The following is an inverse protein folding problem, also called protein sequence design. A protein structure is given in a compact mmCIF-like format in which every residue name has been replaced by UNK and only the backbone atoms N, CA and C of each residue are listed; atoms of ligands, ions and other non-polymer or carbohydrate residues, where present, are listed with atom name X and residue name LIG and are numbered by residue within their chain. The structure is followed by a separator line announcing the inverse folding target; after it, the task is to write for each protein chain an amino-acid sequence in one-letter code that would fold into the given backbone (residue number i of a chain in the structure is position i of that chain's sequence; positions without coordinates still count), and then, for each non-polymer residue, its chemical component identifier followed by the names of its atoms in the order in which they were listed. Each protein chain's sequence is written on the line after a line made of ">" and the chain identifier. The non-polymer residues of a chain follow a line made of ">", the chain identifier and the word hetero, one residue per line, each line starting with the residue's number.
data_IF_244546663379
#
_entry.id   IF_244546663379
#
_cell.length_a   1.000
_cell.length_b   1.000
_cell.length_c   1.000
_cell.angle_alpha   90.00
_cell.angle_beta   90.00
_cell.angle_gamma   90.00
#
_symmetry.space_group_name_H-M   'P 1'
#
loop_
_entity.id
_entity.type
_entity.pdbx_description
1 polymer ?
#
# COMPACT_ATOMS: atom_id res chain seq x y z
N UNK A 1 -7.14 6.39 13.70
CA UNK A 1 -4.86 5.31 13.82
C UNK A 1 -5.09 4.87 12.30
N UNK A 2 -5.85 4.40 11.55
CA UNK A 2 -5.73 4.12 9.95
C UNK A 2 -6.33 4.55 9.18
N UNK A 3 -5.37 5.48 8.24
CA UNK A 3 -5.85 5.82 6.59
C UNK A 3 -6.24 4.61 5.55
N UNK A 4 -7.42 5.29 4.83
CA UNK A 4 -7.80 4.81 3.74
C UNK A 4 -8.38 5.64 2.76
N UNK A 5 -7.60 5.19 1.32
CA UNK A 5 -7.99 5.82 0.34
C UNK A 5 -7.39 7.40 0.10
N UNK A 6 -5.91 7.86 0.47
CA UNK A 6 -5.45 8.90 0.26
C UNK A 6 -4.41 9.10 -1.22
N UNK A 7 -4.37 7.82 -1.47
CA UNK A 7 -3.39 7.34 -2.51
C UNK A 7 -3.69 6.59 -3.31
N UNK A 8 -3.37 6.56 -4.50
CA UNK A 8 -3.55 5.07 -5.76
C UNK A 8 -1.86 4.42 -6.10
N UNK A 9 -1.97 3.19 -6.85
CA UNK A 9 -1.16 2.16 -6.67
C UNK A 9 0.13 2.92 -7.60
N UNK A 10 -0.49 3.55 -8.57
CA UNK A 10 0.83 4.41 -9.67
C UNK A 10 1.20 5.23 -8.72
N UNK A 11 0.78 6.04 -8.31
CA UNK A 11 1.44 7.36 -7.49
C UNK A 11 2.64 6.35 -5.98
N UNK A 12 2.14 5.43 -5.67
CA UNK A 12 2.70 4.90 -4.67
C UNK A 12 4.24 3.80 -5.03
N UNK A 13 3.96 3.29 -6.74
CA UNK A 13 5.00 2.70 -7.24
C UNK A 13 6.00 3.51 -7.37
N UNK A 14 5.30 4.96 -7.88
CA UNK A 14 6.29 5.91 -8.58
C UNK A 14 7.32 6.36 -7.26
N UNK A 15 6.10 6.81 -6.24
CA UNK A 15 7.48 6.84 -4.77
C UNK A 15 8.36 5.89 -4.32
N UNK A 16 7.99 4.79 -4.49
CA UNK A 16 8.79 3.44 -4.34
C UNK A 16 10.14 3.48 -4.91
N UNK A 17 9.86 3.41 -6.68
CA UNK A 17 10.52 3.53 -7.61
C UNK A 17 11.99 4.42 -6.97
N UNK A 18 11.47 5.60 -6.83
CA UNK A 18 12.73 6.72 -6.61
C UNK A 18 13.20 6.70 -4.86
N UNK A 19 12.53 5.48 -4.65
CA UNK A 19 13.30 5.47 -3.28
C UNK A 19 14.45 4.40 -3.36
N UNK A 20 14.03 3.91 -4.49
CA UNK A 20 15.09 2.53 -4.88
C UNK A 20 14.68 1.30 -4.29
N UNK A 21 13.46 1.45 -4.16
CA UNK A 21 12.20 -0.08 -4.02
C UNK A 21 12.32 -0.70 -5.52
N UNK A 22 12.76 -1.98 -5.34
CA UNK A 22 12.99 -2.37 -6.68
C UNK A 22 11.24 -2.98 -6.95
N UNK A 23 10.45 -2.31 -8.41
CA UNK A 23 9.05 -2.22 -8.68
C UNK A 23 9.03 -2.79 -9.91
N UNK A 24 7.99 -3.70 -10.57
CA UNK A 24 7.74 -3.57 -11.73
C UNK A 24 7.49 -2.48 -12.48
N UNK A 25 8.26 -2.52 -14.16
CA UNK A 25 7.81 -1.55 -14.79
C UNK A 25 6.48 -1.69 -14.92
N UNK A 26 5.98 0.18 -14.57
CA UNK A 26 4.27 -0.05 -14.89
C UNK A 26 3.82 1.28 -15.35
N UNK A 27 3.07 1.61 -16.26
CA UNK A 27 2.09 2.79 -16.95
C UNK A 27 1.05 2.83 -16.24
N UNK A 28 0.86 3.92 -16.27
CA UNK A 28 -1.06 4.33 -16.23
C UNK A 28 -1.35 4.75 -17.47
N UNK A 29 -2.56 3.67 -18.46
CA UNK A 29 -3.51 4.31 -18.80
C UNK A 29 -4.35 4.74 -19.13
N UNK A 30 -4.85 5.85 -20.12
CA UNK A 30 -6.32 6.87 -20.26
C UNK A 30 -7.48 5.24 -19.84
N UNK A 31 -8.64 5.92 -19.61
CA UNK A 31 -9.52 4.98 -18.98
C UNK A 31 -10.00 5.04 -20.35
N UNK A 32 -11.11 4.08 -20.20
CA UNK A 32 -11.48 3.16 -21.55
C UNK A 32 -12.90 4.11 -21.73
N UNK A 33 -13.39 4.13 -20.80
CA UNK A 33 -14.74 5.07 -20.87
C UNK A 33 -14.65 5.78 -18.80
N UNK A 34 -15.19 7.06 -19.20
CA UNK A 34 -15.30 7.65 -18.13
C UNK A 34 -16.69 7.94 -17.25
N UNK A 35 -16.42 7.82 -15.74
CA UNK A 35 -17.78 7.75 -14.85
C UNK A 35 -18.58 8.68 -15.60
N UNK A 36 -20.13 8.45 -15.29
CA UNK A 36 -20.82 9.17 -15.80
C UNK A 36 -21.16 11.02 -15.16
N UNK A 37 -21.08 10.98 -14.03
CA UNK A 37 -20.85 11.78 -13.00
C UNK A 37 -19.96 12.45 -12.91
N UNK A 38 -18.62 12.46 -13.99
CA UNK A 38 -17.71 12.95 -14.13
C UNK A 38 -17.86 14.13 -15.56
N UNK A 39 -17.65 15.18 -15.31
CA UNK A 39 -17.40 16.38 -16.44
C UNK A 39 -16.22 16.10 -17.18
N UNK A 40 -16.03 15.23 -18.38
CA UNK A 40 -14.64 15.20 -18.91
C UNK A 40 -14.95 15.64 -20.33
N UNK A 41 -14.60 16.74 -20.88
CA UNK A 41 -14.89 16.58 -22.41
C UNK A 41 -13.47 16.48 -22.98
N UNK A 42 -13.54 16.77 -24.43
CA UNK A 42 -12.18 16.54 -24.93
C UNK A 42 -10.78 17.47 -24.79
N UNK A 43 -11.54 18.68 -24.19
CA UNK A 43 -10.24 19.30 -24.16
C UNK A 43 -9.48 19.52 -22.28
N UNK A 44 -10.49 18.09 -21.57
CA UNK A 44 -9.73 17.75 -20.53
C UNK A 44 -8.68 17.04 -20.70
N UNK A 45 -8.61 16.35 -22.25
CA UNK A 45 -7.74 15.06 -22.37
C UNK A 45 -6.85 15.94 -23.51
N UNK A 46 -6.17 17.40 -23.85
CA UNK A 46 -5.46 17.72 -25.01
C UNK A 46 -4.00 17.71 -24.95
N UNK A 47 -3.45 16.49 -23.30
CA UNK A 47 -2.50 16.00 -22.79
C UNK A 47 -1.81 14.90 -24.07
N UNK A 48 -3.26 14.11 -24.22
CA UNK A 48 -3.28 12.67 -24.49
C UNK A 48 -3.11 12.57 -26.08
N UNK A 49 -2.05 12.04 -26.57
CA UNK A 49 -1.50 11.32 -27.66
C UNK A 49 -2.88 10.11 -27.81
N UNK A 50 -2.78 10.72 -29.13
CA UNK A 50 -3.65 9.61 -30.08
C UNK A 50 -3.66 9.48 -31.69
N UNK A 51 -3.10 8.29 -31.60
CA UNK A 51 -3.23 6.79 -31.25
C UNK A 51 -2.72 6.29 -29.94
N UNK A 52 -3.23 5.70 -29.47
CA UNK A 52 -2.08 4.79 -28.21
C UNK A 52 -1.06 3.82 -29.08
N UNK A 53 -0.04 4.05 -28.55
CA UNK A 53 1.24 2.95 -29.52
C UNK A 53 1.11 1.81 -28.23
N UNK A 54 -0.16 1.39 -27.95
CA UNK A 54 0.07 -0.63 -27.71
C UNK A 54 1.44 -1.22 -27.55
N UNK A 55 1.48 -1.10 -28.62
CA UNK A 55 3.12 -1.85 -29.15
C UNK A 55 4.30 -1.48 -28.00
N UNK A 56 4.23 0.03 -28.21
CA UNK A 56 5.38 0.36 -27.87
C UNK A 56 5.58 0.68 -25.76
N UNK A 57 4.12 0.64 -25.68
CA UNK A 57 3.81 0.35 -24.24
C UNK A 57 4.30 -1.01 -23.63
N UNK A 58 3.77 -2.15 -24.69
CA UNK A 58 4.11 -3.57 -24.24
C UNK A 58 5.42 -3.76 -24.11
N UNK A 59 6.45 -3.18 -24.71
CA UNK A 59 7.73 -3.18 -25.16
C UNK A 59 8.23 -2.80 -24.34
N UNK A 60 7.99 -1.51 -23.50
CA UNK A 60 8.29 -1.01 -21.93
C UNK A 60 8.09 -1.80 -20.86
N UNK A 61 6.74 -2.32 -20.99
CA UNK A 61 6.74 -3.55 -19.27
C UNK A 61 6.75 -4.83 -20.01
N UNK A 62 7.01 -5.07 -20.87
CA UNK A 62 7.10 -6.47 -21.38
C UNK A 62 5.86 -7.46 -21.43
N UNK A 63 6.38 -8.57 -22.27
CA UNK A 63 5.62 -9.45 -22.30
C UNK A 63 5.57 -10.84 -21.50
N UNK A 64 4.76 -11.44 -20.58
CA UNK A 64 3.62 -11.03 -20.32
C UNK A 64 3.75 -9.70 -19.54
N UNK A 65 2.25 -9.42 -19.48
CA UNK A 65 2.37 -7.73 -18.70
C UNK A 65 0.87 -8.57 -17.82
N UNK A 66 0.86 -7.55 -16.81
CA UNK A 66 -0.88 -7.42 -15.91
C UNK A 66 -1.44 -6.08 -16.05
N UNK A 67 -2.68 -6.32 -16.63
CA UNK A 67 -3.36 -5.13 -16.88
C UNK A 67 -4.39 -4.99 -15.16
N UNK A 68 -4.38 -4.39 -14.17
CA UNK A 68 -5.42 -4.03 -12.95
C UNK A 68 -5.05 -2.48 -12.96
N UNK A 69 -6.92 -2.74 -12.11
CA UNK A 69 -7.40 -1.60 -11.80
C UNK A 69 -6.46 -0.69 -10.76
N UNK A 70 -5.78 0.81 -10.66
CA UNK A 70 -5.03 1.75 -10.40
C UNK A 70 -5.17 2.14 -9.04
N UNK A 71 -6.45 1.70 -8.58
CA UNK A 71 -7.19 1.75 -6.86
C UNK A 71 -8.17 0.27 -6.75
N UNK A 72 -8.10 0.31 -5.45
CA UNK A 72 -8.96 -1.23 -4.93
C UNK A 72 -7.95 -2.13 -4.22
N UNK A 73 -8.99 -3.68 -4.13
CA UNK A 73 -8.39 -4.90 -4.05
C UNK A 73 -9.60 -5.87 -4.48
N UNK A 74 -9.35 -7.02 -4.04
CA UNK A 74 -9.94 -8.07 -4.45
C UNK A 74 -9.92 -8.79 -5.91
N UNK A 75 -8.63 -8.34 -6.22
CA UNK A 75 -8.44 -9.23 -7.91
C UNK A 75 -9.52 -9.16 -8.94
N UNK A 76 -10.53 -7.95 -8.68
CA UNK A 76 -10.89 -7.87 -9.82
C UNK A 76 -10.83 -6.62 -11.04
N UNK A 77 -11.23 -7.57 -12.11
CA UNK A 77 -10.46 -6.70 -13.18
C UNK A 77 -8.47 -7.22 -13.19
N UNK A 78 -8.11 -8.04 -12.99
CA UNK A 78 -6.74 -8.63 -13.09
C UNK A 78 -6.54 -9.07 -14.19
N UNK A 79 -5.95 -9.51 -15.21
CA UNK A 79 -5.79 -10.00 -16.44
C UNK A 79 -4.02 -10.14 -16.56
N UNK A 80 -3.97 -11.29 -17.02
CA UNK A 80 -2.23 -11.37 -17.34
C UNK A 80 -2.36 -11.36 -19.16
N UNK A 81 -1.53 -10.46 -19.66
CA UNK A 81 -2.01 -10.78 -21.06
C UNK A 81 -0.52 -11.05 -21.85
N UNK A 82 -0.24 -11.56 -22.89
CA UNK A 82 0.46 -12.07 -23.31
C UNK A 82 1.30 -11.19 -24.57
N UNK A 83 -0.24 -10.42 -25.56
CA UNK A 83 0.17 -10.03 -26.89
C UNK A 83 -0.91 -8.43 -26.33
N UNK A 84 -0.75 -7.58 -28.08
CA UNK A 84 -1.61 -6.57 -27.78
C UNK A 84 -3.12 -6.76 -28.28
N UNK A 85 -3.76 -7.83 -28.51
CA UNK A 85 -5.15 -8.31 -29.19
C UNK A 85 -5.49 -8.74 -27.06
N UNK A 86 -4.43 -9.61 -26.69
CA UNK A 86 -5.53 -9.46 -25.35
C UNK A 86 -5.29 -8.63 -24.55
N UNK A 87 -4.25 -7.37 -24.72
CA UNK A 87 -4.97 -6.32 -24.02
C UNK A 87 -5.84 -5.60 -24.35
N UNK A 88 -6.13 -5.29 -25.53
CA UNK A 88 -7.15 -4.44 -25.88
C UNK A 88 -8.55 -5.68 -25.59
N UNK A 89 -8.58 -6.23 -25.93
CA UNK A 89 -9.48 -7.15 -25.29
C UNK A 89 -9.77 -6.99 -23.94
N UNK A 90 -8.99 -7.02 -23.13
CA UNK A 90 -9.41 -7.03 -21.45
C UNK A 90 -9.90 -5.37 -20.77
N UNK A 91 -8.79 -4.31 -21.98
CA UNK A 91 -9.35 -3.32 -21.69
C UNK A 91 -9.81 -2.32 -22.08
N UNK A 92 -11.38 -3.04 -23.23
CA UNK A 92 -12.42 -2.48 -23.49
C UNK A 92 -13.36 -3.21 -22.93
N UNK A 93 -13.32 -3.96 -21.74
CA UNK A 93 -13.81 -4.63 -20.61
C UNK A 93 -14.10 -3.28 -18.87
N UNK A 94 -12.86 -2.42 -19.07
CA UNK A 94 -12.68 -1.92 -18.33
C UNK A 94 -12.86 -0.72 -17.79
N UNK A 95 -13.78 -0.45 -18.41
CA UNK A 95 -14.65 1.00 -18.23
C UNK A 95 -15.78 0.80 -17.06
N UNK A 96 -15.72 1.64 -16.06
CA UNK A 96 -14.88 3.00 -16.37
C UNK A 96 -13.57 3.03 -15.54
N UNK A 97 -13.33 2.48 -14.97
CA UNK A 97 -12.08 2.07 -14.04
C UNK A 97 -10.56 2.50 -14.45
N UNK A 98 -9.95 3.63 -14.00
CA UNK A 98 -8.63 3.77 -14.29
C UNK A 98 -7.85 2.12 -13.99
N UNK A 99 -6.68 2.30 -15.28
CA UNK A 99 -6.05 0.75 -15.31
C UNK A 99 -4.45 1.07 -15.10
N UNK A 100 -3.37 0.60 -14.51
CA UNK A 100 -2.08 0.17 -14.72
C UNK A 100 -1.88 -0.86 -15.77
N UNK A 101 -0.96 -0.88 -17.06
CA UNK A 101 -0.22 -1.78 -16.97
C UNK A 101 1.20 -2.15 -16.89
N UNK A 102 1.75 -3.53 -16.14
CA UNK A 102 2.30 -3.74 -15.69
C UNK A 102 3.33 -4.80 -15.83
N UNK A 103 4.59 -5.03 -15.89
CA UNK A 103 5.65 -6.35 -15.90
C UNK A 103 5.13 -7.38 -15.20
N UNK A 104 4.95 -8.30 -16.14
CA UNK A 104 4.89 -9.54 -14.95
C UNK A 104 6.28 -10.04 -14.48
N UNK A 105 6.31 -10.23 -13.17
CA UNK A 105 7.09 -10.91 -12.40
C UNK A 105 7.13 -12.32 -12.52
N UNK A 106 8.26 -13.01 -13.24
CA UNK A 106 8.05 -14.30 -13.16
C UNK A 106 9.10 -15.27 -11.96
N UNK A 107 8.33 -15.05 -10.55
CA UNK A 107 8.79 -15.69 -9.15
C UNK A 107 9.04 -16.87 -9.07
N UNK A 108 9.64 -16.86 -8.26
CA UNK A 108 10.23 -18.30 -7.73
C UNK A 108 9.53 -18.28 -6.17
N UNK A 109 9.55 -17.04 -5.29
CA UNK A 109 8.71 -16.96 -4.06
C UNK A 109 7.91 -15.69 -3.91
N UNK A 110 6.75 -15.58 -3.11
CA UNK A 110 5.78 -14.90 -2.79
C UNK A 110 5.76 -14.69 -1.36
N UNK A 111 6.03 -13.23 -0.95
CA UNK A 111 6.06 -12.68 0.60
C UNK A 111 4.72 -11.91 0.65
N UNK A 112 4.05 -11.87 1.53
CA UNK A 112 3.42 -11.21 2.21
C UNK A 112 4.44 -10.55 3.40
N UNK A 113 3.67 -9.27 3.66
CA UNK A 113 4.54 -8.74 4.83
C UNK A 113 3.82 -7.81 6.13
N UNK A 114 3.22 -8.35 6.79
CA UNK A 114 2.05 -7.67 8.15
C UNK A 114 2.80 -6.40 8.46
N UNK A 115 1.93 -5.27 8.71
CA UNK A 115 2.89 -4.31 9.06
C UNK A 115 1.58 -3.83 10.18
N UNK A 116 2.65 -3.30 11.44
CA UNK A 116 2.07 -2.84 12.81
C UNK A 116 2.97 -1.48 12.69
N UNK A 117 2.47 -0.20 12.94
CA UNK A 117 3.11 0.57 13.30
C UNK A 117 4.20 1.07 12.40
N UNK A 118 4.10 1.07 10.91
CA UNK A 118 4.95 1.29 10.23
C UNK A 118 6.48 0.52 9.78
N UNK A 119 6.67 0.18 11.61
CA UNK A 119 8.05 -0.54 11.49
C UNK A 119 8.23 -1.78 11.66
N UNK A 120 7.27 -2.44 12.77
CA UNK A 120 7.01 -3.62 12.93
C UNK A 120 6.59 -4.75 11.99
N UNK A 121 7.40 -5.43 11.27
CA UNK A 121 7.07 -5.64 9.79
C UNK A 121 7.70 -7.50 10.13
N UNK A 122 6.52 -8.63 9.93
CA UNK A 122 6.43 -9.79 10.00
C UNK A 122 6.03 -10.19 8.45
N UNK A 123 7.19 -10.68 7.47
CA UNK A 123 7.04 -11.70 6.39
C UNK A 123 6.52 -12.69 6.73
N UNK A 124 5.73 -13.41 5.89
CA UNK A 124 4.69 -14.38 6.05
C UNK A 124 4.73 -14.98 4.42
N UNK A 125 5.61 -16.24 4.80
CA UNK A 125 4.94 -17.01 3.22
C UNK A 125 3.76 -17.54 2.66
N UNK A 126 3.23 -16.51 1.69
CA UNK A 126 1.71 -16.59 0.93
C UNK A 126 2.33 -17.40 0.02
N UNK A 127 0.97 -18.81 -0.48
CA UNK A 127 0.82 -19.13 -1.57
C UNK A 127 0.00 -18.19 -2.74
N UNK A 128 0.27 -17.85 -3.49
CA UNK A 128 -0.71 -17.19 -4.38
C UNK A 128 -1.78 -17.86 -5.13
N UNK A 129 -1.57 -19.39 -5.60
CA UNK A 129 -1.98 -19.99 -6.41
C UNK A 129 -3.01 -20.71 -5.40
N UNK A 130 -2.71 -20.86 -4.40
CA UNK A 130 -4.05 -22.14 -3.46
C UNK A 130 -4.60 -20.86 -2.30
N UNK A 131 -3.99 -19.02 -1.92
CA UNK A 131 -4.85 -18.45 -1.20
C UNK A 131 -4.04 -18.73 -0.19
N UNK A 132 -3.55 -19.20 0.53
CA UNK A 132 -3.00 -19.51 1.51
C UNK A 132 -1.95 -18.89 2.31
N UNK A 133 -2.02 -18.87 3.71
CA UNK A 133 -0.57 -18.28 4.59
C UNK A 133 0.03 -19.49 5.10
N UNK A 134 1.38 -19.53 4.60
CA UNK A 134 1.92 -20.71 5.89
C UNK A 134 2.78 -20.23 6.81
N UNK A 135 3.15 -21.22 7.71
CA UNK A 135 3.69 -20.84 8.86
C UNK A 135 5.16 -21.31 8.66
N UNK A 136 5.85 -20.59 8.24
CA UNK A 136 7.44 -21.18 7.54
C UNK A 136 8.32 -20.33 7.72
N UNK A 137 9.05 -20.92 9.10
CA UNK A 137 10.33 -19.86 9.63
C UNK A 137 11.53 -20.58 8.69
N UNK A 138 11.42 -21.01 8.30
CA UNK A 138 12.79 -21.26 7.45
C UNK A 138 12.38 -20.50 5.36
N UNK A 139 11.52 -19.93 5.56
CA UNK A 139 11.24 -19.52 4.33
C UNK A 139 11.76 -18.42 3.29
N UNK A 140 12.49 -17.74 4.35
CA UNK A 140 13.42 -16.28 3.50
C UNK A 140 15.17 -16.44 4.47
N UNK A 141 16.08 -16.48 3.85
CA UNK A 141 17.71 -16.68 4.05
C UNK A 141 17.37 -14.89 4.62
N UNK A 142 18.45 -15.18 5.58
CA UNK A 142 18.28 -13.81 6.41
C UNK A 142 18.44 -12.75 5.56
N UNK A 143 19.53 -12.48 4.59
CA UNK A 143 20.08 -11.45 3.93
C UNK A 143 18.36 -11.11 3.13
N UNK A 144 17.51 -12.16 2.28
CA UNK A 144 16.53 -11.80 1.86
C UNK A 144 15.04 -11.27 2.88
N UNK A 145 15.42 -11.53 3.98
CA UNK A 145 14.13 -10.86 4.63
C UNK A 145 14.48 -9.80 5.75
N UNK A 146 15.72 -9.95 5.59
CA UNK A 146 16.38 -8.21 5.90
C UNK A 146 15.52 -7.42 5.14
N UNK A 147 16.15 -7.46 3.93
CA UNK A 147 15.82 -6.79 2.70
C UNK A 147 14.43 -6.47 2.39
N UNK A 148 13.52 -7.38 2.55
CA UNK A 148 12.80 -7.27 2.42
C UNK A 148 11.44 -6.28 3.76
N UNK A 149 12.22 -6.81 4.69
CA UNK A 149 11.90 -6.06 6.08
C UNK A 149 12.08 -4.23 5.94
N UNK A 150 13.35 -4.16 5.38
CA UNK A 150 13.18 -2.62 4.87
C UNK A 150 12.98 -1.98 3.97
N UNK A 151 12.56 -2.72 3.20
CA UNK A 151 11.84 -2.35 2.35
C UNK A 151 10.66 -1.81 1.94
N UNK A 152 10.06 -2.50 2.90
CA UNK A 152 8.39 -2.80 3.78
C UNK A 152 8.47 -1.53 4.94
N UNK A 153 9.42 -1.29 5.28
CA UNK A 153 9.31 -0.04 6.11
C UNK A 153 9.70 1.25 6.00
N UNK A 154 10.29 1.23 4.70
CA UNK A 154 10.55 2.68 3.88
C UNK A 154 9.65 2.73 3.07
N UNK A 155 8.87 1.66 2.43
CA UNK A 155 7.11 1.94 1.80
C UNK A 155 6.20 2.65 2.77
N UNK A 156 5.79 2.01 3.84
CA UNK A 156 4.88 1.99 5.08
C UNK A 156 5.55 3.60 5.55
N UNK A 157 6.54 4.03 5.39
CA UNK A 157 7.20 5.36 6.29
C UNK A 157 6.63 6.51 5.07
N UNK A 158 7.25 5.93 3.94
CA UNK A 158 6.96 6.88 3.20
C UNK A 158 5.49 7.18 2.41
N UNK A 159 4.45 6.13 2.86
CA UNK A 159 3.19 6.53 2.45
C UNK A 159 1.99 6.75 3.64
N UNK A 160 3.01 6.54 4.66
CA UNK A 160 2.25 6.89 6.15
C UNK A 160 1.11 5.55 6.41
N UNK A 161 1.56 4.43 6.00
CA UNK A 161 0.63 3.50 6.45
C UNK A 161 0.76 2.44 7.52
N UNK A 162 0.42 3.05 9.15
CA UNK A 162 0.37 1.59 10.23
C UNK A 162 -0.20 0.41 10.50
N UNK A 163 -0.94 0.36 9.21
CA UNK A 163 -1.54 -0.80 9.16
C UNK A 163 -1.79 -1.22 7.52
N UNK A 164 -1.18 -2.54 7.13
CA UNK A 164 -0.66 -2.53 5.90
C UNK A 164 -0.40 -4.19 5.47
N UNK A 165 -0.95 -4.53 4.26
CA UNK A 165 0.14 -6.07 3.80
C UNK A 165 0.37 -5.36 2.26
N UNK A 166 2.19 -5.39 2.53
CA UNK A 166 3.02 -5.59 1.18
C UNK A 166 3.53 -6.54 0.65
N UNK A 167 3.00 -6.92 -0.47
CA UNK A 167 3.28 -8.17 -1.15
C UNK A 167 4.84 -7.61 -2.13
N UNK A 168 5.62 -8.88 -2.54
CA UNK A 168 6.56 -8.99 -2.45
C UNK A 168 6.67 -10.49 -3.46
N UNK A 169 6.94 -10.38 -4.83
CA UNK A 169 7.03 -11.43 -5.84
C UNK A 169 9.17 -11.46 -5.80
N UNK A 170 9.74 -12.43 -5.70
CA UNK A 170 11.13 -12.50 -5.55
C UNK A 170 11.58 -13.51 -6.84
N UNK A 171 12.63 -12.78 -7.88
CA UNK A 171 12.81 -13.75 -8.67
C UNK A 171 14.62 -13.09 -8.85
N UNK A 172 15.23 -13.90 -8.88
CA UNK A 172 16.83 -13.55 -9.32
C UNK A 172 17.37 -13.33 -7.90
N UNK A 173 16.43 -13.34 -6.29
CA UNK A 173 16.91 -12.90 -5.25
C UNK A 173 16.63 -11.40 -4.90
N UNK A 174 16.01 -11.01 -6.15
CA UNK A 174 14.99 -9.46 -6.10
C UNK A 174 14.01 -9.53 -5.51
N UNK A 175 13.84 -8.90 -4.20
CA UNK A 175 12.21 -8.59 -3.97
C UNK A 175 11.38 -7.16 -4.68
N UNK A 176 10.82 -7.65 -5.63
CA UNK A 176 10.00 -6.60 -6.38
C UNK A 176 8.89 -6.05 -5.78
N UNK A 177 8.31 -5.12 -5.19
CA UNK A 177 7.36 -4.70 -4.57
C UNK A 177 6.09 -4.43 -5.31
N UNK A 178 5.37 -5.73 -5.68
CA UNK A 178 4.44 -6.01 -6.31
C UNK A 178 2.40 -5.79 -6.04
N UNK A 179 2.53 -5.15 -4.93
CA UNK A 179 1.10 -4.70 -4.56
C UNK A 179 1.19 -3.99 -2.91
N UNK A 180 1.15 -3.00 -2.38
CA UNK A 180 1.49 -2.81 -1.05
C UNK A 180 0.16 -1.45 -0.75
N UNK A 181 -1.12 -1.53 -1.58
CA UNK A 181 -2.20 -0.76 -0.62
C UNK A 181 -3.09 -1.52 -0.30
N UNK A 182 -2.76 -2.08 0.76
CA UNK A 182 -3.87 -2.64 1.69
C UNK A 182 -4.21 -2.19 3.10
N UNK A 183 -4.66 -1.33 3.44
CA UNK A 183 -4.57 -0.66 4.91
C UNK A 183 -5.56 -1.35 6.08
N UNK A 184 -6.31 -1.81 5.40
CA UNK A 184 -7.17 -2.86 6.34
C UNK A 184 -7.09 -4.55 5.80
N UNK A 185 -6.09 -5.04 5.95
CA UNK A 185 -5.87 -6.63 5.44
C UNK A 185 -7.31 -7.59 6.42
N UNK A 186 -7.41 -8.43 5.02
CA UNK A 186 -8.49 -9.23 5.98
C UNK A 186 -7.82 -10.53 6.45
N UNK A 187 -7.56 -10.23 7.84
CA UNK A 187 -6.88 -11.10 8.46
C UNK A 187 -8.17 -11.68 9.77
N UNK A 188 -8.95 -12.28 9.20
CA UNK A 188 -9.82 -13.45 9.76
C UNK A 188 -8.80 -14.68 10.04
N UNK A 189 -9.15 -15.62 11.20
CA UNK A 189 -8.60 -16.54 11.62
C UNK A 189 -8.31 -17.80 10.87
N UNK A 190 -9.37 -17.80 9.62
CA UNK A 190 -9.65 -19.25 9.40
C UNK A 190 -8.76 -18.62 7.62
N UNK A 191 -8.76 -17.71 7.48
CA UNK A 191 -7.78 -17.56 6.07
C UNK A 191 -6.07 -16.69 6.30
N UNK A 192 -6.10 -16.82 7.30
CA UNK A 192 -4.64 -16.39 8.12
C UNK A 192 -3.71 -17.09 8.93
N UNK A 193 -4.55 -18.52 9.57
CA UNK A 193 -4.28 -19.40 10.01
C UNK A 193 -3.91 -19.12 11.63
N UNK A 194 -4.23 -19.92 12.33
CA UNK A 194 -4.73 -19.28 14.42
C UNK A 194 -3.14 -18.88 14.70
N UNK A 195 -2.09 -19.58 14.09
CA UNK A 195 -0.66 -18.53 14.82
C UNK A 195 -0.72 -17.23 14.27
N UNK A 196 -0.72 -17.09 12.78
CA UNK A 196 -0.46 -15.72 12.67
C UNK A 196 -1.87 -14.71 12.96
N UNK A 197 -3.45 -15.22 13.20
CA UNK A 197 -4.47 -14.63 13.70
C UNK A 197 -4.28 -13.88 14.95
N UNK A 198 -3.49 -15.02 16.30
CA UNK A 198 -3.24 -14.78 17.55
C UNK A 198 -2.25 -13.30 17.70
N UNK A 199 -0.81 -13.83 16.83
CA UNK A 199 0.02 -12.61 16.04
C UNK A 199 -0.10 -11.18 15.84
N UNK A 200 -1.41 -11.25 15.03
CA UNK A 200 -1.75 -9.99 14.75
C UNK A 200 -2.72 -9.14 15.69
N UNK A 201 -3.88 -10.11 16.45
CA UNK A 201 -4.07 -9.68 17.52
C UNK A 201 -3.27 -8.74 19.38
N UNK A 202 -2.17 -9.46 19.15
CA UNK A 202 -1.25 -9.14 20.29
C UNK A 202 -0.68 -8.21 19.47
N UNK A 203 0.09 -8.22 18.14
CA UNK A 203 0.94 -6.79 17.85
C UNK A 203 -0.43 -5.66 17.78
N UNK A 204 -1.34 -5.69 17.47
CA UNK A 204 -2.43 -4.66 17.35
C UNK A 204 -2.85 -4.34 18.39
N UNK A 205 -2.98 -4.93 19.84
CA UNK A 205 -3.44 -4.80 21.03
C UNK A 205 -2.44 -3.84 21.61
N UNK A 206 -1.03 -4.08 21.55
CA UNK A 206 0.28 -3.51 21.90
C UNK A 206 0.16 -2.15 21.32
N UNK A 207 0.19 -1.99 19.88
CA UNK A 207 0.20 -0.87 19.47
C UNK A 207 -0.61 0.12 19.83
N UNK A 208 -2.16 -0.13 20.03
CA UNK A 208 -2.83 0.68 20.42
C UNK A 208 -2.99 0.98 21.73
N UNK A 209 -2.36 0.10 22.44
CA UNK A 209 -2.47 0.48 24.23
C UNK A 209 -0.86 1.55 24.22
N UNK A 210 0.35 1.63 23.55
CA UNK A 210 1.26 2.53 23.59
C UNK A 210 0.90 3.50 22.96
N UNK A 211 0.26 3.58 22.28
CA UNK A 211 -0.74 5.13 21.42
C UNK A 211 -1.15 5.65 22.57
N UNK A 212 -1.89 4.94 23.20
CA UNK A 212 -2.83 5.93 24.51
C UNK A 212 -2.19 6.31 25.63
N UNK A 213 -0.93 5.29 26.21
CA UNK A 213 -0.16 5.58 26.96
C UNK A 213 0.91 6.61 26.76
N UNK A 214 1.40 6.51 25.29
CA UNK A 214 2.46 7.32 25.31
C UNK A 214 2.17 8.42 24.33
N UNK A 215 0.83 8.96 24.03
CA UNK A 215 0.79 10.11 23.23
C UNK A 215 1.22 10.75 22.61
N UNK A 216 3.09 10.10 22.42
CA UNK A 216 3.56 11.25 21.04
C UNK A 216 2.99 11.49 19.47
N UNK A 217 3.06 12.55 19.42
CA UNK A 217 1.57 13.30 18.66
C UNK A 217 1.72 12.07 17.08
N UNK A 218 0.97 11.45 17.06
CA UNK A 218 0.13 10.41 16.00
C UNK A 218 1.06 11.24 14.62
N UNK A 219 2.28 10.99 14.37
CA UNK A 219 2.80 11.51 12.92
C UNK A 219 1.69 10.51 11.36
N UNK A 220 0.85 10.48 11.38
CA UNK A 220 -0.36 9.67 10.29
C UNK A 220 -0.13 9.98 8.94
N UNK A 221 0.71 10.74 9.20
CA UNK A 221 1.19 11.44 7.55
C UNK A 221 2.52 11.08 6.87
N UNK A 222 2.03 10.77 5.51
CA UNK A 222 3.06 10.57 4.91
C UNK A 222 4.14 11.44 4.45
N UNK A 223 5.58 10.43 4.74
CA UNK A 223 6.74 11.57 4.53
C UNK A 223 7.27 11.32 3.01
N UNK A 224 6.71 10.76 1.84
CA UNK A 224 7.25 10.59 1.03
C UNK A 224 7.95 12.20 0.58
N UNK A 225 7.85 13.10 0.62
CA UNK A 225 7.96 14.64 0.37
C UNK A 225 9.81 14.51 1.11
N UNK A 226 9.70 14.24 1.99
CA UNK A 226 10.86 14.57 3.04
C UNK A 226 12.05 13.14 2.84
N UNK A 227 11.33 12.14 2.30
CA UNK A 227 12.25 11.33 1.91
C UNK A 227 13.00 11.22 0.53
N UNK A 228 12.34 12.28 -0.24
CA UNK A 228 12.73 11.96 -2.06
C UNK A 228 13.21 13.52 -1.74
N UNK A 229 13.47 14.28 -0.51
CA UNK A 229 14.33 15.62 -0.53
C UNK A 229 13.41 16.72 -1.02
N UNK A 230 12.55 16.84 -1.71
CA UNK A 230 11.60 18.08 -1.90
C UNK A 230 10.82 18.32 -1.32
N UNK A 231 10.49 18.37 -0.13
CA UNK A 231 9.83 18.86 0.84
C UNK A 231 10.39 18.41 2.37
N UNK A 232 9.53 18.88 3.19
CA UNK A 232 9.42 18.70 4.56
C UNK A 232 7.99 17.99 4.89
N UNK A 233 7.89 16.92 5.76
CA UNK A 233 6.86 16.25 6.62
C UNK A 233 6.02 16.99 7.19
N UNK A 234 4.86 17.83 6.35
CA UNK A 234 4.08 18.13 6.57
C UNK A 234 3.22 18.82 5.58
N UNK A 235 2.26 17.37 5.74
CA UNK A 235 1.38 17.08 4.62
C UNK A 235 0.56 17.86 3.63
N UNK A 236 0.73 18.25 2.90
CA UNK A 236 0.30 19.41 1.71
C UNK A 236 0.19 21.01 2.63
N UNK A 237 0.55 21.57 1.59
CA UNK A 237 1.26 22.97 1.94
C UNK A 237 -0.45 23.64 1.99
N UNK A 238 -0.78 23.65 3.21
CA UNK A 238 -2.20 23.70 4.23
C UNK A 238 -2.70 23.31 5.29
N UNK A 239 -1.76 22.36 5.53
CA UNK A 239 -2.15 21.77 6.99
C UNK A 239 -1.95 22.87 8.15
N UNK A 240 -3.20 22.88 8.89
CA UNK A 240 -3.77 23.77 10.03
C UNK A 240 -2.37 23.41 11.10
N UNK A 241 -1.70 24.75 11.20
CA UNK A 241 -0.28 24.60 12.18
C UNK A 241 -0.89 24.23 13.42
N UNK A 242 -0.36 23.00 13.96
CA UNK A 242 -0.98 22.21 15.33
C UNK A 242 -1.20 22.93 15.95
N UNK A 243 -2.53 22.72 16.91
CA UNK A 243 -2.96 23.79 17.86
C UNK A 243 -2.06 24.01 19.25
N UNK A 244 -1.53 24.92 19.89
CA UNK A 244 -0.79 24.64 20.83
C UNK A 244 -1.50 24.42 21.95
N UNK A 245 -0.97 22.99 23.02
CA UNK A 245 -1.75 22.55 24.24
C UNK A 245 -2.28 23.40 24.77
N UNK A 246 -3.55 23.58 24.88
CA UNK A 246 -4.40 24.62 25.44
C UNK A 246 -3.65 23.91 27.32
N UNK A 247 -4.21 25.29 28.10
CA UNK A 247 -3.88 25.24 29.67
C UNK A 247 -4.32 23.57 30.04
N UNK A 248 -3.55 23.28 31.03
CA UNK A 248 -3.99 21.85 31.01
C UNK A 248 -4.58 22.05 32.61
N UNK A 249 -6.66 22.04 32.76
CA UNK A 249 -7.04 22.19 33.62
C UNK A 249 -6.54 21.05 34.85
N UNK A 250 -6.79 22.03 35.57
CA UNK A 250 -5.90 21.51 36.97
C UNK A 250 -7.76 20.40 37.41
N UNK A 251 -7.53 18.85 37.35
CA UNK A 251 -8.79 18.51 38.25
C UNK A 251 -8.97 18.71 39.34
N UNK A 252 -9.80 19.50 39.89
CA UNK A 252 -9.89 19.43 41.05
C UNK A 252 -10.27 18.13 41.90
N UNK A 253 -10.13 17.61 42.56
CA UNK A 253 -9.84 16.42 43.39
C UNK A 253 -10.84 16.63 44.34
N UNK A 254 -12.38 16.43 43.94
CA UNK A 254 -13.15 16.37 45.18
C UNK A 254 -12.75 15.76 46.49
N UNK A 255 -11.86 15.85 47.31
CA UNK A 255 -12.25 14.90 48.61
C UNK A 255 -13.37 15.29 49.29
N UNK A 256 -14.10 14.31 49.43
CA UNK A 256 -15.64 14.37 50.30
C UNK A 256 -15.19 14.00 52.21
N UNK A 257 -16.03 14.97 52.75
CA UNK A 257 -15.78 14.86 54.19
C UNK A 257 -17.26 14.88 54.81
N UNK A 258 -17.71 13.42 55.25
CA UNK A 258 -18.70 13.17 55.94
C UNK A 258 -18.38 13.97 57.24
N UNK A 259 -19.24 14.80 57.63
CA UNK A 259 -19.67 15.09 59.12
C UNK A 259 -21.00 15.50 59.25
N UNK A 260 -22.18 15.11 59.61
CA UNK A 260 -22.22 14.64 60.92
C UNK A 260 -22.90 15.53 61.94
N UNK A 261 -24.43 15.58 62.10
CA UNK A 261 -25.26 16.38 63.09
C UNK A 261 -26.45 15.97 62.81
#
# INVERSE_FOLDING_TARGET
>A
PFWWTADDKYFNYSVAAKLGIAIPKTVLLPQKGYPSDVDITSESLHNLEYPIDWDGLLDYVGRPAILKPFSGGGWKHVYKVHNKQELLAAYDQTSPYCMTLQEFIDFNQYVRCFTFGKTDIIPVHYDPKERKYLVDHAYLTSELGVRIVKDAQTINQALGYEMNTIEFAVKDGVPYAIDFLNPAPDFERDRITEFYFELVVEKMARLVIDRALHGQSYSSWPRWEEMLGIGTAAGFTGTPKGAKPGPKSAAVLASGSLQGS
#
